data_IF_249791521084
#
_entry.id   IF_249791521084
#
_cell.length_a   1.000
_cell.length_b   1.000
_cell.length_c   1.000
_cell.angle_alpha   90.00
_cell.angle_beta   90.00
_cell.angle_gamma   90.00
#
_symmetry.space_group_name_H-M   'P 1'
#
loop_
_entity.id
_entity.type
_entity.pdbx_description
1 polymer ?
#
# COMPACT_ATOMS: atom_id res chain seq x y z
N UNK A 1 14.14 6.28 2.98
CA UNK A 1 13.97 7.55 2.53
C UNK A 1 14.47 7.69 1.40
N UNK A 2 16.12 7.30 0.99
CA UNK A 2 16.68 7.87 -0.08
C UNK A 2 15.70 7.70 -1.67
N UNK A 3 15.47 6.14 -1.55
CA UNK A 3 14.97 5.23 -2.40
C UNK A 3 13.35 5.78 -2.78
N UNK A 4 12.89 6.69 -1.52
CA UNK A 4 11.07 7.29 -1.66
C UNK A 4 11.64 8.35 -2.26
N UNK A 5 12.44 9.40 -2.14
CA UNK A 5 12.71 10.65 -3.19
C UNK A 5 13.10 10.38 -4.68
N UNK A 6 13.84 8.95 -4.95
CA UNK A 6 13.77 9.21 -5.72
C UNK A 6 12.71 8.84 -6.73
N UNK A 7 11.85 7.77 -6.20
CA UNK A 7 10.19 7.77 -6.58
C UNK A 7 9.48 8.73 -6.89
N UNK A 8 9.54 9.50 -6.08
CA UNK A 8 8.57 10.94 -5.82
C UNK A 8 9.44 11.43 -7.25
N UNK A 9 10.60 11.89 -7.14
CA UNK A 9 11.44 12.62 -8.42
C UNK A 9 11.13 11.88 -9.80
N UNK A 10 10.86 10.86 -9.75
CA UNK A 10 10.55 9.97 -11.25
C UNK A 10 9.22 10.52 -11.42
N UNK A 11 8.29 10.20 -10.49
CA UNK A 11 6.86 10.97 -11.17
C UNK A 11 6.73 11.69 -11.80
N UNK A 12 7.33 13.28 -10.66
CA UNK A 12 7.32 14.16 -11.13
C UNK A 12 8.06 14.64 -12.56
N UNK A 13 9.37 14.11 -12.57
CA UNK A 13 9.91 13.67 -14.51
C UNK A 13 8.74 13.19 -14.95
N UNK A 14 7.11 12.76 -14.73
CA UNK A 14 6.26 12.20 -15.79
C UNK A 14 5.17 12.42 -16.00
N UNK A 15 5.33 13.94 -14.95
CA UNK A 15 4.03 14.69 -14.73
C UNK A 15 3.05 13.72 -13.75
N UNK A 16 3.36 13.31 -12.70
CA UNK A 16 2.33 12.72 -11.72
C UNK A 16 2.89 13.07 -10.35
N UNK A 17 1.93 13.72 -9.99
CA UNK A 17 2.16 14.02 -8.71
C UNK A 17 2.23 13.28 -7.70
N UNK A 18 3.07 12.72 -6.63
CA UNK A 18 3.85 11.93 -6.20
C UNK A 18 3.95 12.25 -4.54
N UNK A 19 3.72 11.95 -3.52
CA UNK A 19 4.37 11.97 -2.20
C UNK A 19 4.34 10.93 -1.92
N UNK A 20 5.42 10.96 -0.51
CA UNK A 20 5.70 9.87 0.02
C UNK A 20 5.63 10.07 1.51
N UNK A 21 4.86 9.00 1.81
CA UNK A 21 4.96 8.94 3.83
C UNK A 21 5.69 7.76 4.29
N UNK A 22 6.40 7.83 5.80
CA UNK A 22 7.08 6.89 6.36
C UNK A 22 6.19 6.89 7.43
N UNK A 23 5.41 5.74 7.76
CA UNK A 23 4.31 5.62 9.24
C UNK A 23 4.79 4.17 9.77
N UNK A 24 4.84 3.97 11.28
CA UNK A 24 5.45 3.51 11.94
C UNK A 24 4.12 2.87 12.52
N UNK A 25 4.16 1.44 12.90
CA UNK A 25 2.70 0.97 13.26
C UNK A 25 2.57 -0.23 12.68
N UNK A 26 0.85 -0.89 13.25
CA UNK A 26 0.32 -1.75 12.70
C UNK A 26 0.36 -1.24 10.99
N UNK A 27 0.36 -2.44 10.14
CA UNK A 27 0.30 -2.34 8.40
C UNK A 27 -1.07 -2.15 8.47
N UNK A 28 -2.24 -3.36 9.02
CA UNK A 28 -3.90 -2.97 8.53
C UNK A 28 -4.34 -1.84 9.12
N UNK A 29 -4.24 -1.27 10.27
CA UNK A 29 -4.59 -0.35 10.90
C UNK A 29 -4.24 1.64 10.24
N UNK A 30 -2.89 1.02 10.43
CA UNK A 30 -2.14 2.30 9.99
C UNK A 30 -2.55 2.61 8.59
N UNK A 31 -2.81 1.84 7.23
CA UNK A 31 -3.32 1.51 6.09
C UNK A 31 -4.19 2.21 5.88
N UNK A 32 -5.31 1.62 6.39
CA UNK A 32 -6.72 1.65 6.64
C UNK A 32 -6.89 3.29 7.24
N UNK A 33 -6.24 3.86 7.84
CA UNK A 33 -5.92 5.34 8.36
C UNK A 33 -5.36 5.96 7.58
N UNK A 34 -4.35 6.19 7.29
CA UNK A 34 -4.27 6.61 5.77
C UNK A 34 -4.94 7.25 4.93
N UNK A 35 -5.86 5.69 4.03
CA UNK A 35 -6.49 6.05 2.82
C UNK A 35 -7.42 7.13 3.48
N UNK A 36 -7.98 6.72 4.57
CA UNK A 36 -9.37 7.88 5.00
C UNK A 36 -8.84 9.22 5.35
N UNK A 37 -7.65 9.46 6.11
CA UNK A 37 -6.99 10.61 6.37
C UNK A 37 -6.85 11.31 5.17
N UNK A 38 -6.13 10.84 3.79
CA UNK A 38 -5.87 10.90 2.22
C UNK A 38 -7.38 11.03 1.38
N UNK A 39 -8.40 10.33 1.78
CA UNK A 39 -9.32 10.69 1.10
C UNK A 39 -9.01 9.37 -0.56
N UNK A 40 -8.66 8.87 -0.46
CA UNK A 40 -8.39 7.80 -1.57
C UNK A 40 -9.22 7.44 -2.29
N UNK A 41 -9.69 6.91 -3.10
CA UNK A 41 -10.39 6.13 -4.01
C UNK A 41 -10.43 4.46 -4.10
N UNK A 42 -8.57 4.35 -4.52
CA UNK A 42 -8.03 3.00 -4.53
C UNK A 42 -6.61 3.09 -3.64
N UNK A 43 -6.56 2.16 -2.64
CA UNK A 43 -5.99 1.48 -2.15
C UNK A 43 -4.64 0.11 -3.40
N UNK A 44 -3.64 0.78 -3.58
CA UNK A 44 -3.12 -0.48 -4.21
C UNK A 44 -2.01 -1.27 -3.03
N UNK A 45 -2.16 -2.53 -2.49
CA UNK A 45 -1.30 -2.92 -1.50
C UNK A 45 -0.29 -4.82 -2.51
N UNK A 46 0.87 -3.79 -2.62
CA UNK A 46 1.88 -4.88 -3.51
C UNK A 46 2.09 -5.91 -2.09
N UNK A 47 2.09 -7.42 -2.25
CA UNK A 47 2.55 -8.61 -1.91
C UNK A 47 3.68 -8.99 -2.37
N UNK A 48 4.84 -8.83 -1.74
CA UNK A 48 5.61 -10.09 -2.41
C UNK A 48 5.47 -11.47 -2.72
N UNK A 49 5.94 -12.00 -3.89
CA UNK A 49 5.81 -13.47 -3.96
C UNK A 49 6.86 -13.78 -2.92
N UNK A 50 6.28 -14.85 -2.16
CA UNK A 50 7.41 -15.85 -1.50
C UNK A 50 7.36 -17.49 -2.55
N UNK A 51 8.38 -17.86 -3.16
CA UNK A 51 8.42 -19.18 -3.79
C UNK A 51 7.88 -20.11 -2.53
N UNK A 52 7.31 -21.25 -3.31
CA UNK A 52 7.05 -22.50 -1.94
C UNK A 52 6.31 -22.63 -1.29
N UNK A 53 5.35 -21.41 -0.83
CA UNK A 53 3.82 -20.82 0.19
C UNK A 53 3.01 -20.46 -0.52
N UNK A 54 3.38 -21.11 -1.49
CA UNK A 54 2.24 -21.03 -3.04
C UNK A 54 0.54 -21.39 -2.10
N UNK A 55 -0.75 -20.33 -1.89
CA UNK A 55 -2.00 -20.84 -1.70
C UNK A 55 -2.30 -20.54 -0.62
N UNK A 56 -1.98 -20.26 0.84
CA UNK A 56 -2.40 -20.19 2.17
C UNK A 56 -2.17 -19.27 3.00
N UNK A 57 -1.42 -18.12 2.87
CA UNK A 57 -1.07 -16.55 3.70
C UNK A 57 -2.24 -16.19 3.32
N UNK A 58 -3.65 -16.22 4.23
CA UNK A 58 -3.92 -15.25 4.24
C UNK A 58 -3.16 -14.21 5.49
N UNK A 59 -2.49 -13.20 4.63
CA UNK A 59 -2.05 -12.14 5.11
C UNK A 59 -2.97 -11.48 6.26
N UNK A 60 -3.33 -11.48 7.56
CA UNK A 60 -4.22 -11.13 8.19
C UNK A 60 -4.40 -9.57 8.02
N UNK A 61 -3.07 -8.95 8.20
CA UNK A 61 -3.39 -7.34 7.90
C UNK A 61 -3.61 -7.00 6.96
N UNK A 62 -3.61 -7.88 5.56
CA UNK A 62 -4.09 -7.72 4.39
C UNK A 62 -5.76 -8.05 3.96
N UNK A 63 -6.21 -8.57 4.98
CA UNK A 63 -7.53 -9.35 5.28
C UNK A 63 -8.27 -7.77 6.41
N UNK A 64 -7.07 -7.35 6.95
CA UNK A 64 -7.66 -6.36 7.49
C UNK A 64 -7.97 -5.13 7.05
N UNK A 65 -7.25 -4.64 6.21
CA UNK A 65 -7.26 -3.14 5.36
C UNK A 65 -8.69 -3.95 4.13
N UNK A 66 -8.90 -5.31 4.15
CA UNK A 66 -9.81 -5.53 2.55
C UNK A 66 -10.69 -5.10 3.50
N UNK A 67 -11.03 -5.51 5.03
CA UNK A 67 -12.67 -5.05 5.32
C UNK A 67 -12.79 -4.25 5.60
N UNK A 68 -12.04 -3.32 6.35
CA UNK A 68 -11.58 -2.22 6.77
C UNK A 68 -11.60 -0.77 6.25
N UNK A 69 -10.97 -0.61 5.61
CA UNK A 69 -10.78 0.35 4.22
C UNK A 69 -12.21 0.85 3.35
N UNK A 70 -12.73 1.72 3.78
CA UNK A 70 -13.42 3.10 2.61
C UNK A 70 -13.56 3.29 1.22
N UNK A 71 -12.26 1.83 0.71
CA UNK A 71 -12.36 2.70 -0.78
C UNK A 71 -11.66 1.34 -1.15
N UNK A 72 -11.82 1.49 -2.69
CA UNK A 72 -11.43 0.07 -3.62
C UNK A 72 -9.89 -0.36 -2.94
N UNK A 73 -10.08 -1.63 -2.74
CA UNK A 73 -8.60 -2.72 -2.32
C UNK A 73 -8.16 -2.87 -3.60
N UNK A 74 -6.84 -2.87 -3.95
CA UNK A 74 -6.14 -3.95 -4.95
C UNK A 74 -4.99 -3.98 -4.58
N UNK A 75 -5.14 -5.83 -4.35
CA UNK A 75 -3.84 -6.64 -4.19
C UNK A 75 -2.98 -7.08 -5.39
N UNK A 76 -1.71 -6.53 -5.11
CA UNK A 76 -1.10 -6.93 -6.44
C UNK A 76 -0.13 -8.07 -6.00
N UNK A 77 0.21 -8.79 -6.65
CA UNK A 77 1.29 -10.35 -6.59
C UNK A 77 2.70 -9.79 -7.14
N UNK A 78 3.90 -9.44 -6.39
CA UNK A 78 5.08 -9.22 -7.24
C UNK A 78 6.00 -10.23 -7.05
#
# INVERSE_FOLDING_TARGET
LVKLKEIERLAEDRGVFCQSWVVQGDFGRESVKMAAAHQVDLLIVCRARRPGLSRFFFDQEIEEVIRWADCEVRVVEE
#
